data_IF_034576439335
#
_entry.id   IF_034576439335
#
_cell.length_a   1.000
_cell.length_b   1.000
_cell.length_c   1.000
_cell.angle_alpha   90.00
_cell.angle_beta   90.00
_cell.angle_gamma   90.00
#
_symmetry.space_group_name_H-M   'P 1'
#
loop_
_entity.id
_entity.type
_entity.pdbx_description
1 polymer ?
#
# COMPACT_ATOMS: atom_id res chain seq x y z
N UNK A 1 7.38 -28.88 5.03
CA UNK A 1 6.55 -27.85 4.96
C UNK A 1 5.23 -27.56 5.27
N UNK A 2 4.71 -27.41 6.57
CA UNK A 2 3.29 -27.50 6.69
C UNK A 2 2.94 -26.17 5.80
N UNK A 3 2.01 -26.54 5.08
CA UNK A 3 0.92 -25.01 4.73
C UNK A 3 0.39 -24.16 5.63
N UNK A 4 0.98 -23.21 6.11
CA UNK A 4 0.53 -22.35 7.27
C UNK A 4 -0.65 -21.58 6.03
N UNK A 5 -2.27 -22.31 6.62
CA UNK A 5 -3.33 -20.79 6.20
C UNK A 5 -2.96 -19.66 6.79
N UNK A 6 -2.09 -18.45 5.93
CA UNK A 6 -2.34 -17.57 6.58
C UNK A 6 -3.92 -17.01 6.59
N UNK A 7 -3.91 -16.62 7.97
CA UNK A 7 -5.18 -15.90 8.31
C UNK A 7 -5.57 -14.26 8.12
N UNK A 8 -5.69 -13.79 6.85
CA UNK A 8 -5.56 -12.34 6.49
C UNK A 8 -6.67 -11.93 7.63
N UNK A 9 -6.79 -11.73 8.80
CA UNK A 9 -7.78 -11.01 9.38
C UNK A 9 -6.95 -9.96 10.98
N UNK A 10 -5.66 -10.49 11.15
CA UNK A 10 -5.00 -9.53 11.86
C UNK A 10 -4.31 -8.19 11.67
N UNK A 11 -4.24 -7.47 12.10
CA UNK A 11 -2.85 -6.14 11.59
C UNK A 11 -1.58 -6.81 11.84
N UNK A 12 -1.36 -7.48 12.54
CA UNK A 12 0.06 -7.68 12.43
C UNK A 12 0.16 -8.45 10.85
N UNK A 13 -0.35 -9.31 10.75
CA UNK A 13 -0.23 -10.29 9.04
C UNK A 13 -0.67 -8.76 7.86
N UNK A 14 -1.23 -7.81 8.24
CA UNK A 14 -1.28 -6.91 6.76
C UNK A 14 0.16 -5.96 7.36
N UNK A 15 0.82 -5.82 8.35
CA UNK A 15 2.28 -5.33 8.30
C UNK A 15 3.17 -5.94 7.90
N UNK A 16 3.29 -7.50 7.95
CA UNK A 16 4.16 -8.62 7.56
C UNK A 16 4.38 -9.08 6.15
N UNK A 17 2.97 -8.94 5.08
CA UNK A 17 2.60 -9.11 3.89
C UNK A 17 2.93 -7.47 3.64
N UNK A 18 2.63 -6.33 3.87
CA UNK A 18 3.42 -5.18 3.16
C UNK A 18 4.96 -5.15 3.36
N UNK A 19 5.32 -5.70 4.76
CA UNK A 19 6.74 -5.41 4.35
C UNK A 19 7.49 -6.30 3.00
N UNK A 20 7.11 -8.05 3.26
CA UNK A 20 6.98 -9.02 2.40
C UNK A 20 6.91 -8.41 0.73
N UNK A 21 5.32 -7.73 0.46
CA UNK A 21 5.35 -7.13 -0.86
C UNK A 21 6.41 -6.04 -1.24
N UNK A 22 6.75 -4.81 -0.37
CA UNK A 22 7.87 -4.01 -0.62
C UNK A 22 8.90 -4.42 -1.36
N UNK A 23 9.74 -5.56 0.12
CA UNK A 23 10.86 -6.04 -0.42
C UNK A 23 11.19 -6.57 -1.81
N UNK A 24 10.22 -7.09 -2.22
CA UNK A 24 10.10 -7.94 -3.51
C UNK A 24 10.06 -6.53 -4.53
N UNK A 25 9.24 -5.72 -4.72
CA UNK A 25 9.78 -4.79 -5.78
C UNK A 25 10.85 -4.33 -5.67
N UNK A 26 11.51 -4.30 -4.70
CA UNK A 26 13.26 -3.63 -4.74
C UNK A 26 13.66 -4.62 -5.18
N UNK A 27 13.69 -5.51 -4.70
CA UNK A 27 14.67 -7.23 -5.24
C UNK A 27 14.01 -7.59 -6.64
N UNK A 28 12.98 -6.80 -7.21
CA UNK A 28 12.78 -7.32 -7.98
C UNK A 28 11.54 -6.02 -9.13
N UNK A 29 12.61 -5.47 -9.25
CA UNK A 29 12.36 -4.06 -9.96
C UNK A 29 10.97 -4.64 -11.48
N UNK A 30 11.09 -5.39 -12.09
CA UNK A 30 9.97 -6.40 -13.16
C UNK A 30 8.69 -6.46 -12.52
N UNK A 31 9.03 -6.28 -10.71
CA UNK A 31 7.43 -6.23 -10.09
C UNK A 31 6.46 -4.91 -9.74
N UNK A 32 7.26 -3.75 -10.30
CA UNK A 32 6.82 -2.57 -9.72
C UNK A 32 6.02 -2.65 -10.79
N UNK A 33 5.79 -2.69 -12.27
CA UNK A 33 4.78 -2.04 -13.48
C UNK A 33 3.55 -2.21 -12.72
N UNK A 34 3.77 -4.21 -12.62
CA UNK A 34 2.82 -5.04 -12.20
C UNK A 34 1.96 -4.88 -11.65
N UNK A 35 2.72 -4.01 -9.98
CA UNK A 35 1.88 -4.09 -8.81
C UNK A 35 1.65 -2.30 -9.02
N UNK A 36 2.21 -1.41 -9.46
CA UNK A 36 1.05 -0.16 -10.11
C UNK A 36 0.06 -0.38 -10.56
N UNK A 37 -0.03 -1.17 -11.69
CA UNK A 37 -1.21 -1.28 -12.68
C UNK A 37 -2.10 -2.67 -11.69
N UNK A 38 -2.03 -3.40 -10.25
CA UNK A 38 -2.71 -3.99 -9.72
C UNK A 38 -3.10 -3.22 -8.71
N UNK A 39 -2.58 -2.30 -8.09
CA UNK A 39 -2.98 -1.51 -7.34
C UNK A 39 -3.58 -0.60 -7.63
N UNK A 40 -3.50 -0.05 -8.43
CA UNK A 40 -4.23 1.42 -9.22
C UNK A 40 -4.09 2.39 -8.09
N UNK A 41 -4.80 3.52 -8.05
CA UNK A 41 -4.85 4.91 -6.96
C UNK A 41 -4.67 4.22 -5.76
N UNK A 42 -4.99 3.46 -4.87
CA UNK A 42 -4.95 3.00 -3.81
C UNK A 42 -3.51 2.44 -3.04
N UNK A 43 -2.20 2.06 -4.29
CA UNK A 43 -1.29 1.75 -4.36
C UNK A 43 -1.02 2.26 -2.97
N UNK A 44 -0.25 3.70 -2.60
CA UNK A 44 0.04 4.67 -1.64
C UNK A 44 -0.83 4.30 -0.02
N UNK A 45 -1.90 4.07 -0.35
CA UNK A 45 -2.66 3.72 0.59
C UNK A 45 -2.67 2.48 1.52
N UNK A 46 -2.19 1.24 0.66
CA UNK A 46 -1.52 0.02 0.66
C UNK A 46 -0.15 -0.35 2.20
N UNK A 47 0.32 0.89 2.08
CA UNK A 47 1.20 0.20 2.88
C UNK A 47 1.34 1.75 4.11
N UNK A 48 1.56 0.99 5.12
CA UNK A 48 1.57 2.29 6.21
C UNK A 48 2.95 2.63 6.18
N UNK A 49 3.19 3.61 7.23
CA UNK A 49 4.13 4.88 8.07
C UNK A 49 5.43 4.81 6.93
N UNK A 50 6.10 4.34 7.06
CA UNK A 50 7.85 4.68 6.56
C UNK A 50 7.77 3.55 4.95
N UNK A 51 6.98 2.43 5.11
CA UNK A 51 6.16 1.60 4.07
C UNK A 51 6.15 2.68 2.93
N UNK A 52 4.68 3.07 3.31
CA UNK A 52 4.41 3.94 2.28
C UNK A 52 4.83 5.24 1.78
N UNK A 53 6.05 5.95 2.02
CA UNK A 53 7.11 6.54 1.77
C UNK A 53 8.15 6.14 0.91
N UNK A 54 8.11 4.52 1.49
CA UNK A 54 9.49 4.17 0.47
C UNK A 54 8.93 3.80 -1.00
N UNK A 55 7.33 2.93 -0.74
CA UNK A 55 6.85 2.56 -1.86
C UNK A 55 6.67 4.27 -3.18
N UNK A 56 5.97 5.15 -2.62
CA UNK A 56 5.79 6.53 -3.45
C UNK A 56 7.95 6.68 -3.92
N UNK A 57 8.58 6.61 -3.05
CA UNK A 57 10.20 6.82 -4.11
C UNK A 57 9.79 5.81 -5.14
N UNK A 58 10.01 4.65 -4.50
CA UNK A 58 10.38 3.24 -5.55
C UNK A 58 9.60 3.51 -7.14
N UNK A 59 8.20 3.31 -6.86
CA UNK A 59 7.27 3.90 -8.01
C UNK A 59 7.94 5.02 -8.59
N UNK A 60 8.17 6.86 -7.68
CA UNK A 60 8.64 7.66 -8.65
C UNK A 60 9.84 7.84 -9.33
N UNK A 61 11.04 6.55 -8.62
CA UNK A 61 12.08 6.53 -9.67
C UNK A 61 11.69 5.86 -10.61
N UNK A 62 11.07 4.38 -10.38
CA UNK A 62 10.61 3.84 -12.01
C UNK A 62 10.18 4.93 -12.66
N UNK A 63 9.02 5.51 -12.68
CA UNK A 63 8.64 6.42 -13.42
C UNK A 63 9.85 7.46 -14.17
N UNK A 64 10.98 7.63 -13.54
CA UNK A 64 11.85 8.84 -13.84
C UNK A 64 12.77 7.65 -14.32
N UNK A 65 12.61 6.32 -14.88
CA UNK A 65 13.17 5.61 -15.21
C UNK A 65 14.53 5.00 -15.00
N UNK A 66 14.89 5.33 -13.52
CA UNK A 66 16.03 4.98 -12.86
C UNK A 66 15.63 3.86 -12.35
N UNK A 67 17.10 2.91 -12.13
CA UNK A 67 17.31 1.61 -11.90
C UNK A 67 16.67 1.21 -10.26
N UNK A 68 16.05 0.32 -10.37
CA UNK A 68 15.76 -0.21 -8.62
C UNK A 68 16.57 -1.35 -8.24
N UNK A 69 17.32 -0.95 -7.22
CA UNK A 69 18.03 -1.53 -6.43
C UNK A 69 18.36 -0.86 -5.03
N UNK A 70 18.28 -1.37 -4.28
CA UNK A 70 18.57 -1.10 -2.90
C UNK A 70 19.85 -0.03 -2.49
N UNK A 71 20.65 -0.70 -3.47
CA UNK A 71 21.86 0.53 -3.20
C UNK A 71 21.36 2.25 -4.04
N UNK A 72 20.72 1.88 -5.02
CA UNK A 72 20.17 2.75 -5.60
C UNK A 72 19.22 3.57 -5.45
N UNK A 73 18.50 3.13 -4.66
CA UNK A 73 16.98 3.51 -3.38
C UNK A 73 17.90 4.39 -2.40
N UNK A 74 18.72 3.90 -1.70
CA UNK A 74 19.38 4.28 -1.24
C UNK A 74 19.83 5.31 -1.03
N UNK A 75 21.05 6.18 -2.19
CA UNK A 75 21.65 7.18 -2.55
C UNK A 75 20.33 7.88 -3.01
N UNK A 76 19.14 7.66 -3.41
CA UNK A 76 17.90 8.44 -3.50
C UNK A 76 17.08 8.87 -2.25
N UNK A 77 17.39 8.09 -1.43
CA UNK A 77 16.79 8.63 0.17
C UNK A 77 17.95 9.63 0.52
N UNK A 78 19.03 9.48 0.39
CA UNK A 78 20.12 10.67 0.92
C UNK A 78 20.13 11.87 0.31
N UNK A 79 19.67 11.54 -0.93
CA UNK A 79 20.12 13.12 -2.10
C UNK A 79 18.50 13.80 -1.52
N UNK A 80 17.20 13.27 -0.79
CA UNK A 80 15.86 13.66 -1.00
C UNK A 80 15.87 13.52 0.82
N UNK A 81 17.05 13.66 1.65
CA UNK A 81 16.97 13.93 3.15
C UNK A 81 16.22 13.35 3.35
N UNK A 82 16.20 11.96 3.41
CA UNK A 82 14.62 11.29 3.94
C UNK A 82 14.78 10.43 5.48
N UNK A 83 13.90 10.94 6.38
CA UNK A 83 13.80 9.99 8.21
C UNK A 83 14.71 8.71 7.97
N UNK A 84 15.66 8.61 8.56
CA UNK A 84 16.38 7.83 9.05
C UNK A 84 15.60 6.36 9.30
N UNK A 85 14.36 6.58 9.71
CA UNK A 85 13.82 5.10 9.99
C UNK A 85 13.51 4.46 9.14
N UNK A 86 13.18 5.44 7.46
CA UNK A 86 13.11 4.83 6.19
C UNK A 86 14.39 3.86 5.53
N UNK A 87 15.44 4.57 5.85
CA UNK A 87 17.07 3.63 6.16
C UNK A 87 16.97 2.87 6.65
N UNK A 88 16.20 2.55 7.73
CA UNK A 88 16.65 1.10 8.35
C UNK A 88 15.51 0.25 8.14
N UNK A 89 14.52 0.67 7.49
CA UNK A 89 13.19 -0.15 6.48
C UNK A 89 14.13 -0.74 6.01
N UNK A 90 14.79 0.54 4.77
CA UNK A 90 15.08 -0.57 3.18
C UNK A 90 15.93 -1.21 3.96
N UNK A 91 17.04 -1.23 4.71
CA UNK A 91 17.91 -2.33 5.16
C UNK A 91 17.19 -3.53 5.66
N UNK A 92 16.33 -3.87 6.19
CA UNK A 92 15.47 -4.69 6.84
C UNK A 92 15.06 -5.77 5.47
N UNK A 93 14.64 -4.61 4.71
CA UNK A 93 13.73 -5.42 3.41
C UNK A 93 14.23 -6.14 2.58
N UNK A 94 15.79 -5.57 2.86
CA UNK A 94 16.72 -6.26 2.00
C UNK A 94 17.87 -7.03 2.05
N UNK A 95 17.92 -7.33 3.44
CA UNK A 95 18.81 -8.43 3.93
C UNK A 95 17.99 -9.57 4.50
N UNK A 96 16.69 -9.68 4.73
CA UNK A 96 16.31 -11.00 4.90
C UNK A 96 15.15 -11.54 4.65
N UNK A 97 15.07 -11.15 3.27
CA UNK A 97 13.98 -11.65 2.17
C UNK A 97 14.58 -12.16 1.29
N UNK A 98 13.86 -13.38 0.96
CA UNK A 98 14.13 -14.46 -0.35
C UNK A 98 13.33 -13.69 -1.24
N UNK A 99 13.55 -14.16 -2.77
CA UNK A 99 12.96 -13.73 -3.96
C UNK A 99 11.61 -14.56 -4.04
N UNK A 100 10.78 -14.18 -4.11
CA UNK A 100 9.22 -14.90 -3.98
C UNK A 100 8.62 -14.65 -5.36
N UNK A 101 8.16 -15.67 -6.05
CA UNK A 101 7.59 -15.66 -7.16
C UNK A 101 6.36 -14.67 -7.25
N UNK A 102 6.29 -14.50 -8.48
CA UNK A 102 4.71 -12.75 -8.40
C UNK A 102 3.70 -13.89 -8.18
N UNK A 103 3.18 -15.00 -8.64
CA UNK A 103 2.03 -15.11 -8.53
C UNK A 103 1.85 -15.35 -6.82
N UNK A 104 2.54 -15.35 -5.80
CA UNK A 104 2.69 -15.46 -4.15
C UNK A 104 2.66 -13.93 -3.96
N UNK A 105 3.00 -12.95 -4.40
CA UNK A 105 3.33 -11.31 -4.31
C UNK A 105 1.90 -10.74 -4.71
N UNK A 106 1.81 -11.09 -6.08
CA UNK A 106 0.11 -10.74 -6.53
C UNK A 106 -0.99 -11.04 -5.72
N UNK A 107 -1.23 -12.35 -5.17
CA UNK A 107 -2.06 -12.88 -4.07
C UNK A 107 -2.14 -12.13 -2.62
N UNK A 108 -0.60 -11.41 -2.42
CA UNK A 108 -0.88 -10.78 -1.35
C UNK A 108 -1.15 -9.02 -1.51
N UNK A 109 -0.78 -9.23 -2.82
CA UNK A 109 -1.01 -7.71 -2.99
C UNK A 109 -2.68 -7.39 -3.32
N UNK A 110 -3.26 -8.55 -3.88
CA UNK A 110 -4.64 -8.57 -4.01
C UNK A 110 -5.25 -8.50 -2.59
N UNK A 111 -4.92 -9.45 -1.46
CA UNK A 111 -5.57 -9.07 0.14
C UNK A 111 -5.13 -7.69 0.61
N UNK A 112 -3.93 -7.11 0.47
CA UNK A 112 -3.73 -5.99 0.97
C UNK A 112 -4.62 -4.88 0.25
N UNK A 113 -4.94 -4.90 -1.40
CA UNK A 113 -5.83 -4.10 -1.64
C UNK A 113 -7.16 -4.08 -1.09
N UNK A 114 -7.74 -5.28 -0.93
CA UNK A 114 -9.21 -5.51 -0.79
C UNK A 114 -9.26 -4.67 0.80
N UNK A 115 -7.93 -5.24 1.70
CA UNK A 115 -8.46 -4.64 3.04
C UNK A 115 -8.40 -2.98 3.55
N UNK A 116 -7.64 -2.76 2.10
CA UNK A 116 -7.12 -1.32 1.99
C UNK A 116 -9.38 -0.51 1.62
N UNK A 117 -9.30 -0.97 1.03
CA UNK A 117 -10.72 -0.98 -0.15
C UNK A 117 -11.91 -0.49 1.72
N UNK A 118 -11.77 -2.01 2.08
CA UNK A 118 -12.67 -2.25 3.11
C UNK A 118 -12.16 -1.07 4.59
N UNK A 119 -11.51 -0.90 4.84
CA UNK A 119 -10.88 0.42 5.46
C UNK A 119 -11.32 1.47 5.33
N UNK A 120 -11.31 1.81 4.08
CA UNK A 120 -11.88 3.30 3.54
C UNK A 120 -13.33 3.67 3.41
N UNK A 121 -13.87 2.13 3.15
CA UNK A 121 -15.10 2.11 3.45
C UNK A 121 -15.76 2.42 4.83
N UNK A 122 -15.15 1.68 5.50
CA UNK A 122 -15.41 1.62 7.25
C UNK A 122 -15.18 3.18 7.50
N UNK A 123 -13.95 3.85 6.95
CA UNK A 123 -13.65 5.57 7.45
C UNK A 123 -14.96 6.26 6.97
N UNK A 124 -15.53 6.16 5.64
CA UNK A 124 -16.40 7.15 5.25
C UNK A 124 -18.12 6.90 5.74
N UNK A 125 -17.97 5.36 6.45
CA UNK A 125 -19.38 5.00 7.60
C UNK A 125 -19.06 5.76 8.81
N UNK A 126 -17.80 5.76 9.15
CA UNK A 126 -17.87 6.79 10.53
C UNK A 126 -17.61 8.16 10.25
N UNK A 127 -17.69 8.81 8.77
CA UNK A 127 -17.61 10.44 8.85
C UNK A 127 -19.20 10.75 8.68
N UNK A 128 -20.22 9.59 8.30
CA UNK A 128 -21.60 9.76 8.17
C UNK A 128 -22.06 9.80 9.68
N UNK A 129 -21.41 8.84 10.60
CA UNK A 129 -21.87 8.70 11.66
C UNK A 129 -21.82 9.83 12.90
N UNK A 130 -20.57 10.45 12.70
CA UNK A 130 -19.82 11.98 13.38
C UNK A 130 -20.36 12.65 12.65
N UNK A 131 -21.19 13.05 11.40
CA UNK A 131 -21.75 13.70 10.66
C UNK A 131 -23.04 14.19 11.80
N UNK A 132 -24.07 12.73 11.55
CA UNK A 132 -25.34 12.69 12.46
C UNK A 132 -25.13 13.08 13.87
N UNK A 133 -24.01 12.51 14.85
CA UNK A 133 -23.91 12.96 16.20
C UNK A 133 -23.62 14.55 16.06
N UNK A 134 -23.24 15.21 15.12
CA UNK A 134 -22.42 16.30 15.17
C UNK A 134 -23.97 17.36 14.73
N UNK A 135 -25.40 16.94 14.62
CA UNK A 135 -26.41 17.37 14.43
C UNK A 135 -26.12 17.79 12.77
N UNK A 136 -25.69 17.35 11.80
CA UNK A 136 -25.86 17.76 10.18
C UNK A 136 -27.47 17.09 10.34
N UNK A 137 -27.60 17.76 8.67
CA UNK A 137 -28.69 17.12 7.84
C UNK A 137 -28.78 15.28 7.58
N UNK A 138 -29.03 14.56 7.81
CA UNK A 138 -29.03 13.18 7.41
C UNK A 138 -29.66 13.09 5.94
N UNK A 139 -29.64 13.72 5.10
CA UNK A 139 -29.86 13.40 3.55
C UNK A 139 -28.45 13.84 3.23
N UNK A 140 -28.11 15.71 3.66
CA UNK A 140 -26.96 16.12 3.53
C UNK A 140 -25.67 15.01 3.35
N UNK A 141 -25.57 14.24 5.02
CA UNK A 141 -24.60 13.45 5.71
C UNK A 141 -24.95 12.07 4.62
N UNK A 142 -25.83 11.72 4.12
CA UNK A 142 -25.84 10.71 3.51
C UNK A 142 -25.53 10.78 2.05
N UNK A 143 -25.69 12.24 1.42
CA UNK A 143 -24.99 12.07 -0.11
C UNK A 143 -23.50 12.44 0.00
N UNK A 144 -23.41 12.92 1.17
CA UNK A 144 -21.30 12.81 1.10
C UNK A 144 -20.88 11.82 1.30
N UNK A 145 -21.50 10.69 1.81
CA UNK A 145 -21.18 8.94 2.58
C UNK A 145 -20.74 8.42 1.01
N UNK A 146 -22.58 8.78 -0.11
CA UNK A 146 -22.28 8.10 -1.18
C UNK A 146 -21.18 8.18 -2.23
N UNK A 147 -21.39 9.88 -2.12
CA UNK A 147 -20.13 10.05 -3.26
C UNK A 147 -18.93 9.90 -2.52
N UNK A 148 -18.29 9.80 -1.25
CA UNK A 148 -17.16 9.08 -1.23
C UNK A 148 -16.72 7.78 -1.23
N UNK A 149 -17.95 6.83 -0.81
CA UNK A 149 -17.83 5.48 -1.51
C UNK A 149 -17.88 5.34 -3.29
N UNK A 150 -18.29 6.09 -4.20
CA UNK A 150 -18.07 6.43 -5.49
C UNK A 150 -17.09 6.68 -5.99
N UNK A 151 -16.23 7.68 -5.33
CA UNK A 151 -14.97 8.01 -5.62
C UNK A 151 -13.73 6.82 -5.31
N UNK A 152 -14.33 5.84 -4.26
CA UNK A 152 -13.66 4.88 -3.90
C UNK A 152 -13.63 3.72 -4.75
N UNK A 153 -14.81 3.71 -5.36
CA UNK A 153 -14.83 2.30 -6.42
C UNK A 153 -14.38 2.93 -7.36
N UNK A 154 -13.96 4.40 -8.15
CA UNK A 154 -13.47 4.68 -9.20
C UNK A 154 -12.16 4.68 -9.30
N UNK A 155 -11.85 5.09 -7.66
CA UNK A 155 -10.12 5.07 -7.81
C UNK A 155 -9.73 3.52 -8.21
N UNK A 156 -10.80 2.36 -8.01
CA UNK A 156 -10.07 0.99 -7.99
C UNK A 156 -10.19 0.59 -9.54
N UNK A 157 -11.15 1.07 -10.42
CA UNK A 157 -11.51 0.82 -11.26
C UNK A 157 -10.55 1.31 -12.88
N UNK A 158 -9.67 2.42 -12.22
CA UNK A 158 -8.70 3.16 -12.95
C UNK A 158 -7.69 2.42 -13.60
N UNK A 159 -7.50 1.65 -14.45
CA UNK A 159 -6.39 0.84 -14.48
C UNK A 159 -5.99 1.25 -16.26
#
# INVERSE_FOLDING_TARGET
MKKQKIDLTSKDIDVELESITLAQLILQEKFIDKTVKLLGNVGSKVFSGAKNLLYKIVVKMREEGEKIDSQTVKIRLRKEKIPADVFDLLFELTTENVSLPWVTIEKYLKGLKDLTIERERKQEAGKYLLALNDGKDPIEAEQAMIKGLTEIETETEKV
#
